data_IF_471213646777
#
_entry.id   IF_471213646777
#
_cell.length_a   1.000
_cell.length_b   1.000
_cell.length_c   1.000
_cell.angle_alpha   90.00
_cell.angle_beta   90.00
_cell.angle_gamma   90.00
#
_symmetry.space_group_name_H-M   'P 1'
#
loop_
_entity.id
_entity.type
_entity.pdbx_description
1 polymer ?
#
# COMPACT_ATOMS: atom_id res chain seq x y z
N UNK A 1 -16.03 4.79 10.85
CA UNK A 1 -17.07 5.32 9.87
C UNK A 1 -16.10 5.25 8.93
N UNK A 2 -15.17 6.34 8.27
CA UNK A 2 -14.64 6.74 7.36
C UNK A 2 -14.08 4.67 6.26
N UNK A 3 -13.75 4.01 7.14
CA UNK A 3 -13.28 2.55 6.40
C UNK A 3 -14.51 2.43 5.79
N UNK A 4 -15.64 2.27 6.21
CA UNK A 4 -17.14 1.14 5.97
C UNK A 4 -17.38 2.21 4.60
N UNK A 5 -17.63 3.77 4.75
CA UNK A 5 -17.48 4.66 3.18
C UNK A 5 -17.03 4.31 1.82
N UNK A 6 -15.69 4.67 2.70
CA UNK A 6 -14.49 3.90 1.27
C UNK A 6 -15.02 2.46 0.83
N UNK A 7 -15.08 1.38 1.87
CA UNK A 7 -15.49 0.41 1.44
C UNK A 7 -16.57 0.13 1.05
N UNK A 8 -18.01 0.54 1.18
CA UNK A 8 -19.14 0.18 0.44
C UNK A 8 -18.98 0.95 -1.52
N UNK A 9 -18.16 2.13 -1.72
CA UNK A 9 -17.97 2.53 -2.66
C UNK A 9 -17.00 2.17 -3.70
N UNK A 10 -16.03 1.03 -2.94
CA UNK A 10 -15.18 0.03 -3.59
C UNK A 10 -15.71 -1.06 -3.99
N UNK A 11 -16.65 -1.52 -3.52
CA UNK A 11 -17.25 -3.26 -3.52
C UNK A 11 -18.15 -2.66 -5.04
N UNK A 12 -19.13 -1.24 -5.23
CA UNK A 12 -19.92 -1.06 -6.03
C UNK A 12 -19.35 -1.49 -7.55
N UNK A 13 -17.71 -1.07 -7.36
CA UNK A 13 -17.29 -0.99 -8.52
C UNK A 13 -15.63 -1.71 -9.47
N UNK A 14 -16.00 -3.09 -8.43
CA UNK A 14 -15.17 -4.38 -8.85
C UNK A 14 -14.67 -5.27 -7.64
N UNK A 15 -14.93 -6.69 -7.52
CA UNK A 15 -13.13 -7.40 -6.75
C UNK A 15 -12.14 -6.77 -7.08
N UNK A 16 -11.49 -6.78 -8.32
CA UNK A 16 -10.25 -6.45 -8.76
C UNK A 16 -10.36 -5.07 -7.84
N UNK A 17 -10.64 -3.95 -8.18
CA UNK A 17 -10.19 -2.77 -7.49
C UNK A 17 -9.91 -2.83 -6.28
N UNK A 18 -10.99 -3.75 -5.19
CA UNK A 18 -11.50 -4.04 -3.49
C UNK A 18 -10.13 -4.72 -3.45
N UNK A 19 -9.34 -5.68 -4.04
CA UNK A 19 -8.06 -6.41 -3.90
C UNK A 19 -6.97 -5.35 -3.79
N UNK A 20 -6.74 -4.74 -5.04
CA UNK A 20 -5.79 -3.74 -5.12
C UNK A 20 -5.66 -2.61 -3.78
N UNK A 21 -7.20 -2.21 -3.79
CA UNK A 21 -7.26 -1.22 -2.44
C UNK A 21 -6.49 -1.75 -1.33
N UNK A 22 -7.06 -3.03 -0.95
CA UNK A 22 -6.42 -3.90 0.71
C UNK A 22 -4.89 -4.27 0.54
N UNK A 23 -4.25 -4.58 -0.70
CA UNK A 23 -3.19 -4.62 -0.75
C UNK A 23 -2.40 -3.52 -0.70
N UNK A 24 -2.38 -2.28 -1.19
CA UNK A 24 -2.12 -1.03 -1.23
C UNK A 24 -1.79 -0.46 0.32
N UNK A 25 -3.12 -1.19 0.96
CA UNK A 25 -3.11 -0.27 2.47
C UNK A 25 -2.07 -1.34 3.25
N UNK A 26 -2.29 -2.72 3.24
CA UNK A 26 -0.92 -3.21 3.50
C UNK A 26 0.26 -3.34 3.06
N UNK A 27 0.54 -2.47 2.20
CA UNK A 27 2.09 -2.29 1.41
C UNK A 27 2.33 -1.23 2.02
N UNK A 28 1.34 0.18 2.13
CA UNK A 28 1.62 1.60 3.12
C UNK A 28 2.38 1.37 4.45
N UNK A 29 1.37 0.01 5.47
CA UNK A 29 1.60 -0.30 6.70
C UNK A 29 2.37 -0.82 6.82
N UNK A 30 2.96 -2.26 6.13
CA UNK A 30 4.17 -2.57 5.88
C UNK A 30 5.18 -1.82 6.26
N UNK A 31 5.32 -0.89 4.84
CA UNK A 31 6.70 0.29 4.63
C UNK A 31 6.51 1.06 6.22
N UNK A 32 5.47 1.31 7.08
CA UNK A 32 5.53 2.10 8.01
C UNK A 32 6.29 1.07 9.31
N UNK A 33 6.31 -0.36 9.16
CA UNK A 33 6.60 -1.41 10.03
C UNK A 33 8.40 -1.89 9.73
N UNK A 34 8.73 -1.57 8.64
CA UNK A 34 10.47 -2.14 8.35
C UNK A 34 11.00 -0.97 7.87
N UNK A 35 10.81 0.14 8.15
CA UNK A 35 11.30 1.11 8.13
C UNK A 35 12.18 1.69 8.97
N UNK A 36 13.23 2.54 9.17
CA UNK A 36 14.27 3.06 9.80
C UNK A 36 13.71 3.43 11.13
N UNK A 37 12.40 3.99 11.16
CA UNK A 37 11.61 4.89 12.25
C UNK A 37 11.80 4.21 14.01
N UNK A 38 11.55 4.73 14.39
CA UNK A 38 12.08 4.46 15.62
C UNK A 38 10.76 3.35 16.32
N UNK A 39 11.57 2.24 17.38
CA UNK A 39 10.69 1.04 17.38
C UNK A 39 9.33 1.60 17.79
N UNK A 40 8.49 2.37 18.53
CA UNK A 40 7.33 2.66 18.31
C UNK A 40 6.55 2.67 17.32
N UNK A 41 7.04 3.51 16.74
CA UNK A 41 6.29 3.93 14.93
C UNK A 41 6.25 2.57 14.05
N UNK A 42 7.49 1.23 14.15
CA UNK A 42 7.45 0.37 13.41
C UNK A 42 6.60 -0.71 14.16
N UNK A 43 6.29 -0.68 15.62
CA UNK A 43 5.33 -1.53 16.17
C UNK A 43 4.02 -1.07 15.67
N UNK A 44 3.41 0.21 15.94
CA UNK A 44 2.45 0.75 15.56
C UNK A 44 2.18 0.27 14.19
N UNK A 45 3.04 0.74 13.07
CA UNK A 45 2.61 -0.53 12.23
C UNK A 45 2.27 -1.51 11.84
N UNK A 46 2.68 -2.21 12.76
CA UNK A 46 2.70 -3.77 13.01
C UNK A 46 0.85 -3.82 13.49
N UNK A 47 1.00 -3.38 14.67
CA UNK A 47 -0.50 -3.28 15.11
C UNK A 47 -1.50 -3.04 14.39
N UNK A 48 -1.32 -1.67 13.41
CA UNK A 48 -1.94 -1.30 12.32
C UNK A 48 -2.61 -2.42 11.37
N UNK A 49 -1.16 -3.29 10.99
CA UNK A 49 -1.67 -4.53 9.69
C UNK A 49 -2.12 -5.26 10.48
N UNK A 50 -2.00 -5.89 12.26
CA UNK A 50 -3.20 -6.75 12.24
C UNK A 50 -4.40 -6.13 12.22
N UNK A 51 -4.66 -4.61 13.22
CA UNK A 51 -5.79 -4.36 12.97
C UNK A 51 -6.56 -4.60 11.64
N UNK A 52 -6.28 -4.03 10.75
CA UNK A 52 -6.69 -4.01 9.31
C UNK A 52 -7.10 -5.43 8.46
N UNK A 53 -6.36 -6.28 9.26
CA UNK A 53 -6.25 -7.68 9.08
C UNK A 53 -8.10 -8.28 9.47
N UNK A 54 -7.98 -8.17 10.71
CA UNK A 54 -9.11 -8.61 11.36
C UNK A 54 -10.27 -7.79 11.45
N UNK A 55 -10.54 -6.73 11.12
CA UNK A 55 -11.70 -5.40 11.19
C UNK A 55 -11.90 -5.54 9.71
N UNK A 56 -11.84 -6.32 8.28
CA UNK A 56 -11.82 -6.32 6.83
C UNK A 56 -13.14 -6.86 6.75
N UNK A 57 -13.89 -6.39 5.79
CA UNK A 57 -15.49 -6.95 6.22
C UNK A 57 -15.39 -7.77 5.25
N UNK A 58 -14.25 -8.79 4.72
CA UNK A 58 -14.34 -10.05 3.52
C UNK A 58 -14.63 -11.27 4.31
N UNK A 59 -15.21 -11.65 3.46
CA UNK A 59 -15.12 -13.74 3.80
C UNK A 59 -15.07 -14.24 2.15
N UNK A 60 -13.79 -14.95 1.71
CA UNK A 60 -12.39 -15.02 2.77
C UNK A 60 -11.81 -13.96 3.27
N UNK A 61 -11.19 -13.56 4.19
CA UNK A 61 -10.41 -12.23 4.87
C UNK A 61 -9.05 -12.13 3.27
N UNK A 62 -8.40 -10.73 2.84
CA UNK A 62 -7.72 -10.27 2.12
C UNK A 62 -6.52 -10.92 3.08
N UNK A 63 -5.41 -11.92 2.75
CA UNK A 63 -4.36 -12.18 3.49
C UNK A 63 -3.06 -10.87 2.46
N UNK A 64 -2.49 -10.67 3.89
CA UNK A 64 -0.76 -9.68 3.43
C UNK A 64 -0.01 -10.61 3.39
N UNK A 65 0.27 -9.64 1.67
CA UNK A 65 1.46 -9.99 0.85
C UNK A 65 2.61 -9.96 2.07
N UNK A 66 3.42 -10.31 1.93
CA UNK A 66 5.05 -10.22 2.83
C UNK A 66 6.06 -10.78 1.31
N UNK A 67 7.05 -10.02 1.11
CA UNK A 67 8.38 -10.62 0.48
C UNK A 67 8.71 -11.15 1.48
N UNK A 68 10.01 -12.09 0.92
CA UNK A 68 11.10 -12.50 2.24
C UNK A 68 12.03 -11.27 2.78
N UNK A 69 12.53 -10.19 1.73
CA UNK A 69 12.94 -9.23 2.97
C UNK A 69 12.09 -8.49 4.23
N UNK A 70 10.96 -8.69 3.62
CA UNK A 70 9.81 -8.10 4.50
C UNK A 70 9.90 -8.69 5.94
N UNK A 71 9.77 -10.27 5.69
CA UNK A 71 9.65 -11.26 6.27
C UNK A 71 10.86 -10.78 7.49
N UNK A 72 12.17 -10.88 6.87
CA UNK A 72 13.30 -10.83 7.65
C UNK A 72 13.13 -9.42 8.51
N UNK A 73 12.55 -8.85 8.19
CA UNK A 73 12.47 -7.05 8.80
C UNK A 73 11.62 -7.53 9.64
N UNK A 74 10.71 -8.44 9.97
CA UNK A 74 9.50 -8.30 10.76
C UNK A 74 10.14 -9.71 11.87
N UNK A 75 10.65 -10.18 11.88
CA UNK A 75 11.73 -11.31 12.63
C UNK A 75 12.71 -10.20 13.23
N UNK A 76 13.15 -9.42 13.05
CA UNK A 76 14.43 -8.55 13.61
C UNK A 76 13.23 -7.74 14.23
N UNK A 77 12.47 -6.95 14.12
CA UNK A 77 11.26 -6.24 15.23
C UNK A 77 10.69 -6.83 15.89
N UNK A 78 10.45 -8.30 16.01
CA UNK A 78 10.20 -9.18 17.26
C UNK A 78 11.33 -8.96 17.97
N UNK A 79 12.43 -9.19 17.25
CA UNK A 79 13.65 -9.83 18.46
C UNK A 79 13.84 -8.31 19.21
N UNK A 80 13.82 -7.21 18.68
CA UNK A 80 14.05 -5.74 19.05
C UNK A 80 12.67 -5.44 20.41
N UNK A 81 11.97 -5.83 19.62
CA UNK A 81 10.78 -6.10 21.05
C UNK A 81 10.65 -6.98 22.39
N UNK A 82 11.14 -8.01 21.77
CA UNK A 82 11.53 -8.85 23.01
C UNK A 82 12.83 -8.00 23.96
N UNK A 83 13.66 -7.74 23.62
CA UNK A 83 14.81 -6.97 24.02
C UNK A 83 14.49 -5.36 24.82
N UNK A 84 13.27 -4.96 24.08
CA UNK A 84 12.98 -3.88 25.28
C UNK A 84 11.49 -4.29 25.82
N UNK A 85 11.59 -5.59 26.38
CA UNK A 85 10.61 -6.12 27.60
C UNK A 85 9.12 -6.31 26.99
N UNK A 86 8.58 -5.91 25.44
CA UNK A 86 7.44 -5.20 24.88
C UNK A 86 7.35 -6.90 24.11
N UNK A 87 6.60 -7.91 25.62
CA UNK A 87 5.87 -9.46 25.23
C UNK A 87 4.92 -9.79 23.96
N UNK A 88 4.33 -8.64 24.31
CA UNK A 88 2.91 -8.89 23.61
C UNK A 88 3.12 -8.83 22.04
N UNK A 89 4.48 -8.27 21.67
CA UNK A 89 4.55 -8.65 19.92
C UNK A 89 4.84 -9.78 19.66
N UNK A 90 6.32 -10.72 20.26
CA UNK A 90 5.89 -11.87 20.17
C UNK A 90 4.57 -12.94 19.88
N UNK A 91 3.92 -12.68 20.71
CA UNK A 91 2.43 -13.49 21.24
C UNK A 91 1.29 -13.49 19.72
N UNK A 92 1.75 -11.78 19.64
CA UNK A 92 1.01 -11.49 18.68
C UNK A 92 0.75 -11.69 17.16
N UNK A 93 2.63 -12.02 16.44
CA UNK A 93 3.41 -12.43 15.71
C UNK A 93 2.87 -13.74 15.40
N UNK A 94 2.96 -14.51 16.22
CA UNK A 94 2.57 -16.11 16.61
C UNK A 94 0.96 -15.98 15.87
N UNK A 95 0.18 -16.07 16.26
CA UNK A 95 -0.82 -15.40 16.57
C UNK A 95 -1.50 -15.10 14.65
N UNK A 96 -0.73 -14.18 14.43
CA UNK A 96 -0.73 -14.03 12.89
C UNK A 96 -0.29 -14.73 11.96
N UNK A 97 0.38 -16.07 12.18
CA UNK A 97 0.58 -16.86 11.51
C UNK A 97 -0.22 -17.89 11.72
N UNK A 98 -0.46 -18.59 13.03
CA UNK A 98 -1.84 -19.54 12.92
C UNK A 98 -3.00 -18.84 12.43
N UNK A 99 -3.25 -17.85 12.44
CA UNK A 99 -4.38 -17.59 11.78
C UNK A 99 -4.33 -17.92 10.13
N UNK A 100 -2.81 -17.79 9.65
CA UNK A 100 -2.54 -17.96 7.98
C UNK A 100 -2.98 -16.35 7.54
N UNK A 101 -2.22 -15.09 8.15
CA UNK A 101 -2.98 -13.93 7.70
C UNK A 101 -1.76 -14.04 6.42
N UNK A 102 -0.80 -14.36 6.28
CA UNK A 102 0.29 -13.77 5.16
C UNK A 102 0.00 -14.88 3.66
N UNK A 103 0.27 -14.25 3.04
CA UNK A 103 1.00 -14.51 1.61
C UNK A 103 2.01 -14.56 1.39
N UNK A 104 3.22 -15.21 1.77
CA UNK A 104 4.50 -15.23 0.94
C UNK A 104 4.63 -15.27 -0.19
N UNK A 105 5.13 -14.02 -1.07
CA UNK A 105 5.70 -14.20 -2.34
C UNK A 105 7.10 -14.73 -2.49
N UNK A 106 6.77 -15.76 -2.96
CA UNK A 106 8.52 -15.99 -4.03
C UNK A 106 8.40 -15.44 -5.43
N UNK A 107 8.69 -13.97 -5.16
CA UNK A 107 9.07 -13.45 -6.61
C UNK A 107 10.74 -14.39 -6.72
N UNK A 108 10.95 -14.67 -7.57
CA UNK A 108 11.55 -15.00 -8.55
C UNK A 108 12.47 -13.66 -8.64
N UNK A 109 13.98 -13.53 -7.83
CA UNK A 109 13.71 -12.00 -8.17
C UNK A 109 15.10 -12.01 -9.73
N UNK A 110 14.38 -12.66 -10.54
CA UNK A 110 15.53 -11.97 -11.52
C UNK A 110 15.32 -10.40 -11.44
N UNK A 111 16.42 -9.68 -11.32
CA UNK A 111 16.23 -7.89 -11.02
C UNK A 111 15.81 -7.78 -12.50
N UNK A 112 15.67 -7.90 -13.48
CA UNK A 112 15.51 -7.91 -14.70
C UNK A 112 14.20 -7.41 -15.05
N UNK A 113 13.52 -8.86 -14.39
CA UNK A 113 11.50 -8.38 -14.84
C UNK A 113 11.20 -7.44 -13.73
N UNK A 114 11.65 -7.18 -12.56
CA UNK A 114 10.80 -6.49 -11.79
C UNK A 114 11.25 -5.03 -12.28
N UNK A 115 12.21 -4.83 -12.20
CA UNK A 115 12.79 -2.77 -13.17
C UNK A 115 11.53 -3.28 -14.38
N UNK A 116 11.31 -4.49 -15.43
CA UNK A 116 10.79 -3.81 -16.65
C UNK A 116 9.35 -3.82 -16.47
N UNK A 117 8.85 -4.56 -15.45
CA UNK A 117 7.70 -4.60 -14.90
C UNK A 117 7.13 -3.12 -14.36
N UNK A 118 8.01 -2.52 -13.04
CA UNK A 118 8.14 -1.42 -12.93
C UNK A 118 7.86 -0.02 -13.70
N UNK A 119 8.65 -0.24 -14.85
CA UNK A 119 8.87 0.70 -16.58
C UNK A 119 7.21 0.90 -16.50
N UNK A 120 7.12 -0.26 -17.21
CA UNK A 120 6.10 -0.85 -18.03
C UNK A 120 4.53 0.16 -17.09
N UNK A 121 4.49 -0.31 -15.68
CA UNK A 121 3.65 0.54 -14.67
C UNK A 121 3.35 1.59 -14.78
N UNK A 122 5.05 2.12 -14.69
CA UNK A 122 5.10 3.82 -14.85
C UNK A 122 4.64 4.36 -15.72
N UNK A 123 4.95 3.66 -16.95
CA UNK A 123 4.61 4.36 -18.56
C UNK A 123 2.60 4.54 -18.60
N UNK A 124 2.38 3.48 -18.25
CA UNK A 124 0.77 3.47 -17.96
C UNK A 124 0.19 4.14 -17.06
N UNK A 125 0.67 4.86 -16.18
CA UNK A 125 0.24 5.43 -15.15
C UNK A 125 0.64 7.04 -16.03
N UNK A 126 1.94 7.18 -16.50
CA UNK A 126 2.29 8.80 -17.42
C UNK A 126 1.19 8.47 -18.27
N UNK A 127 1.00 7.58 -18.95
CA UNK A 127 -0.13 7.60 -20.32
C UNK A 127 -1.48 8.13 -19.70
N UNK A 128 -1.99 7.51 -18.43
CA UNK A 128 -3.34 8.14 -17.55
C UNK A 128 -3.32 9.26 -17.69
N UNK A 129 -2.18 10.13 -16.78
CA UNK A 129 -1.62 11.31 -16.60
C UNK A 129 -1.77 12.56 -17.62
N UNK A 130 -1.19 12.00 -18.75
CA UNK A 130 -1.15 12.88 -20.31
C UNK A 130 -2.61 12.73 -20.51
N UNK A 131 -3.57 11.99 -20.57
CA UNK A 131 -4.64 11.90 -21.03
C UNK A 131 -5.69 12.46 -20.02
N UNK A 132 -5.47 12.54 -18.62
CA UNK A 132 -6.25 12.91 -17.78
C UNK A 132 -5.46 15.13 -17.93
N UNK A 133 -4.62 15.54 -18.31
CA UNK A 133 -3.74 16.74 -18.32
C UNK A 133 -4.57 17.01 -20.04
N UNK A 134 -4.67 16.38 -20.92
CA UNK A 134 -5.22 16.60 -22.35
C UNK A 134 -7.15 16.63 -22.15
N UNK A 135 -7.27 15.96 -21.34
CA UNK A 135 -9.22 16.35 -21.10
C UNK A 135 -9.34 17.50 -19.96
N UNK A 136 -8.66 17.91 -19.19
CA UNK A 136 -8.52 18.66 -18.28
C UNK A 136 -8.33 20.54 -19.65
N UNK A 137 -7.66 20.09 -20.14
CA UNK A 137 -6.79 21.37 -21.04
C UNK A 137 -7.75 21.59 -22.36
N UNK A 138 -8.87 20.47 -22.83
CA UNK A 138 -9.65 20.28 -24.05
C UNK A 138 -11.32 21.30 -23.40
N UNK A 139 -11.71 20.77 -21.99
CA UNK A 139 -12.29 20.94 -21.48
C UNK A 139 -12.89 22.68 -20.93
N UNK A 140 -11.42 22.96 -20.41
CA UNK A 140 -11.08 24.52 -20.14
C UNK A 140 -10.71 25.27 -21.29
N UNK A 141 -11.37 26.39 -22.06
CA UNK A 141 -10.81 27.20 -23.01
C UNK A 141 -9.53 27.90 -22.18
N UNK A 142 -8.42 27.41 -21.50
CA UNK A 142 -7.22 28.11 -20.68
C UNK A 142 -6.57 28.58 -22.04
N UNK A 143 -6.89 27.71 -22.97
CA UNK A 143 -5.89 28.53 -24.54
C UNK A 143 -6.10 29.98 -24.77
N UNK A 144 -7.64 30.54 -24.62
CA UNK A 144 -7.98 31.54 -24.31
C UNK A 144 -7.16 32.94 -23.54
N UNK A 145 -6.76 32.11 -22.44
CA UNK A 145 -6.93 32.74 -21.25
C UNK A 145 -5.07 32.74 -21.32
N UNK A 146 -4.34 31.94 -22.13
CA UNK A 146 -3.14 32.00 -22.10
C UNK A 146 -2.64 32.85 -23.15
N UNK A 147 -3.52 33.74 -23.92
CA UNK A 147 -2.90 34.96 -24.50
C UNK A 147 -3.40 36.15 -24.71
N UNK A 148 -3.63 35.83 -22.65
CA UNK A 148 -4.06 37.70 -22.31
C UNK A 148 -2.35 38.71 -22.33
N UNK A 149 -1.83 39.06 -23.43
CA UNK A 149 -0.90 39.52 -23.42
C UNK A 149 -0.47 40.13 -22.61
N UNK A 150 0.98 39.86 -22.72
CA UNK A 150 2.15 40.43 -21.70
C UNK A 150 2.54 41.65 -23.07
N UNK A 151 1.64 42.07 -23.29
CA UNK A 151 1.97 43.67 -24.14
C UNK A 151 1.78 44.63 -24.27
N UNK A 152 1.84 45.51 -23.07
CA UNK A 152 1.14 46.58 -23.73
C UNK A 152 0.50 47.79 -22.61
N UNK A 153 1.09 48.37 -21.56
CA UNK A 153 1.41 49.24 -21.22
C UNK A 153 1.88 49.83 -19.89
#
# INVERSE_FOLDING_TARGET
MAFQEVYLHLEARSPTKLAFFMQSLYAHTIGHMISTYSLSQRLGGMYCLYCLYETQPFKPPFKMYFSLGELKKLKTLVINAKEHGIKGVPALVKRMLEKNMFLFGFVDLHEGSVSETVNQLTELQDARVQVAYKKLFDDIRIEQFLHMDMVGM
#
